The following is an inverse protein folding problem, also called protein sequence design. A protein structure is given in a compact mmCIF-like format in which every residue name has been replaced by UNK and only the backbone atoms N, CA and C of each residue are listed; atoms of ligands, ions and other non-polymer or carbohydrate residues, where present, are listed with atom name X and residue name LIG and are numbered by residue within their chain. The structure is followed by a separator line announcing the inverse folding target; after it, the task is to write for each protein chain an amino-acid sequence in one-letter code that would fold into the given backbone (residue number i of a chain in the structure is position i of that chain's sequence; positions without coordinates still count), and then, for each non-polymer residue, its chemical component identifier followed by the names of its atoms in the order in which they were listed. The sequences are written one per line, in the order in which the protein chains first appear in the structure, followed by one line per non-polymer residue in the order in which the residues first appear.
data_IF_269533029101
#
_entry.id   IF_269533029101
#
_cell.length_a   1.000
_cell.length_b   1.000
_cell.length_c   1.000
_cell.angle_alpha   90.00
_cell.angle_beta   90.00
_cell.angle_gamma   90.00
#
_symmetry.space_group_name_H-M   'P 1'
#
loop_
_entity.id
_entity.type
_entity.pdbx_description
1 polymer ?
#
# COMPACT_ATOMS: atom_id res chain seq x y z
N UNK A 1 -5.37 4.64 21.90
CA UNK A 1 -4.85 3.79 20.94
C UNK A 1 -4.29 4.53 19.41
N UNK A 2 -3.77 5.31 19.23
CA UNK A 2 -3.67 5.22 17.88
C UNK A 2 -4.32 3.99 16.79
N UNK A 3 -3.63 3.16 17.24
CA UNK A 3 -3.79 1.80 16.01
C UNK A 3 -5.23 1.06 16.19
N UNK A 4 -5.87 1.03 17.49
CA UNK A 4 -7.34 0.89 18.00
C UNK A 4 -8.44 2.18 17.48
N UNK A 5 -7.70 3.12 17.07
CA UNK A 5 -8.69 3.89 16.63
C UNK A 5 -8.45 3.99 14.80
N UNK A 6 -7.71 3.61 14.31
CA UNK A 6 -7.22 2.63 13.04
C UNK A 6 -8.17 1.99 12.59
N UNK A 7 -8.41 0.46 13.35
CA UNK A 7 -8.40 -0.53 13.16
C UNK A 7 -10.36 -0.36 13.49
N UNK A 8 -10.91 0.52 14.21
CA UNK A 8 -12.38 0.84 14.58
C UNK A 8 -12.75 1.85 13.32
N UNK A 9 -11.96 2.99 12.59
CA UNK A 9 -12.24 3.68 11.88
C UNK A 9 -12.45 2.78 10.55
N UNK A 10 -11.38 1.57 10.33
CA UNK A 10 -11.11 0.70 9.32
C UNK A 10 -12.47 0.01 8.69
N UNK A 11 -12.70 -0.77 10.20
CA UNK A 11 -14.03 -1.59 10.06
C UNK A 11 -15.34 -0.96 9.74
N UNK A 12 -15.83 0.58 10.22
CA UNK A 12 -16.66 0.95 10.27
C UNK A 12 -16.43 1.21 8.34
N UNK A 13 -15.41 1.51 7.85
CA UNK A 13 -15.75 1.68 6.31
C UNK A 13 -15.46 0.69 5.89
N UNK A 14 -14.85 -0.25 5.92
CA UNK A 14 -14.41 -1.24 5.01
C UNK A 14 -16.12 -2.16 5.32
N UNK A 15 -16.62 -2.36 6.47
CA UNK A 15 -17.47 -3.26 7.28
C UNK A 15 -18.99 -2.78 6.09
N UNK A 16 -18.91 -1.52 5.66
CA UNK A 16 -20.39 -1.25 4.34
C UNK A 16 -19.93 -2.04 3.11
N UNK A 17 -18.51 -2.40 2.66
CA UNK A 17 -17.90 -3.04 1.04
C UNK A 17 -18.55 -4.24 1.55
N UNK A 18 -18.24 -4.81 2.67
CA UNK A 18 -18.36 -6.51 2.70
C UNK A 18 -19.43 -6.84 3.62
N UNK A 19 -20.67 -6.26 3.84
CA UNK A 19 -21.71 -6.65 4.27
C UNK A 19 -21.68 -7.91 4.40
N UNK A 20 -22.64 -8.75 3.60
CA UNK A 20 -22.47 -9.84 2.96
C UNK A 20 -21.01 -11.08 3.43
N UNK A 21 -20.27 -10.56 4.34
CA UNK A 21 -19.26 -11.19 5.00
C UNK A 21 -19.13 -12.19 6.20
N UNK A 22 -19.25 -12.53 6.91
CA UNK A 22 -19.28 -12.98 8.14
C UNK A 22 -18.38 -12.85 9.12
N UNK A 23 -17.21 -13.20 8.26
CA UNK A 23 -15.54 -13.67 8.70
C UNK A 23 -14.65 -13.14 7.88
N UNK A 24 -13.88 -12.31 8.66
CA UNK A 24 -12.74 -11.94 7.72
C UNK A 24 -11.37 -12.21 8.33
N UNK A 25 -10.08 -12.32 7.67
CA UNK A 25 -9.23 -12.48 8.23
C UNK A 25 -8.48 -11.51 7.73
N UNK A 26 -7.72 -9.92 9.23
CA UNK A 26 -7.36 -9.16 8.64
C UNK A 26 -5.87 -8.76 9.03
N UNK A 27 -4.79 -9.01 7.98
CA UNK A 27 -3.58 -9.08 8.56
C UNK A 27 -2.94 -6.94 8.38
N UNK A 28 -2.10 -7.05 9.53
CA UNK A 28 -1.24 -5.40 9.35
C UNK A 28 0.07 -5.65 9.46
N UNK A 29 0.78 -5.10 8.28
CA UNK A 29 1.62 -5.22 8.43
C UNK A 29 2.42 -3.55 8.06
N UNK A 30 3.16 -3.16 9.13
CA UNK A 30 4.08 -1.81 8.94
C UNK A 30 5.70 -2.18 8.02
N UNK A 31 5.90 -0.88 7.08
CA UNK A 31 6.71 -1.25 6.36
C UNK A 31 7.65 0.17 6.85
N UNK A 32 8.73 0.25 6.60
CA UNK A 32 9.55 1.53 6.25
C UNK A 32 10.46 1.06 5.35
N UNK A 33 10.54 1.02 3.75
CA UNK A 33 11.53 1.78 3.02
C UNK A 33 12.49 3.08 2.88
N UNK A 34 13.62 2.67 3.31
CA UNK A 34 14.76 3.83 3.18
C UNK A 34 15.03 4.41 1.86
N UNK A 35 15.81 5.49 1.53
CA UNK A 35 16.60 5.70 0.65
C UNK A 35 17.86 6.46 1.40
N UNK A 36 18.63 6.57 0.51
CA UNK A 36 20.15 7.77 0.65
C UNK A 36 20.36 8.08 -0.62
N UNK A 37 21.71 9.25 -0.36
CA UNK A 37 22.17 9.53 -1.46
C UNK A 37 22.73 8.74 -2.08
N UNK A 38 23.11 7.04 -1.71
CA UNK A 38 24.35 6.13 -1.95
C UNK A 38 23.19 4.84 -1.95
N UNK A 39 22.06 4.79 -2.26
CA UNK A 39 21.34 4.07 -2.46
C UNK A 39 19.36 4.19 -2.39
N UNK A 40 18.91 3.56 -4.00
CA UNK A 40 17.61 3.91 -4.14
C UNK A 40 16.45 2.75 -3.19
N UNK A 41 15.35 3.04 -2.68
CA UNK A 41 14.59 2.19 -1.58
C UNK A 41 13.68 1.69 -2.90
N UNK A 42 13.38 0.50 -2.89
CA UNK A 42 12.59 -0.41 -3.84
C UNK A 42 11.65 -1.11 -2.53
N UNK A 43 9.78 -0.56 -2.88
CA UNK A 43 9.32 -0.58 -1.87
C UNK A 43 8.71 -1.93 -2.12
N UNK A 44 9.04 -2.39 -4.15
CA UNK A 44 8.34 -3.93 -4.05
C UNK A 44 10.10 -4.22 -4.98
N UNK A 45 10.56 -5.10 -4.29
CA UNK A 45 11.59 -5.53 -5.01
C UNK A 45 11.31 -6.83 -6.38
N UNK A 46 10.61 -7.41 -5.62
CA UNK A 46 10.06 -8.71 -6.95
C UNK A 46 8.69 -8.03 -7.85
N UNK A 47 8.97 -6.88 -7.74
CA UNK A 47 7.77 -6.09 -9.72
C UNK A 47 6.62 -6.36 -9.36
N UNK A 48 5.51 -6.48 -10.20
CA UNK A 48 4.69 -6.21 -10.60
C UNK A 48 3.69 -7.66 -9.32
N UNK A 49 2.98 -7.99 -8.68
CA UNK A 49 2.47 -8.84 -8.14
C UNK A 49 1.11 -8.78 -7.43
N UNK A 50 1.09 -10.07 -7.10
CA UNK A 50 -0.66 -10.37 -6.20
C UNK A 50 0.27 -10.69 -4.83
N UNK A 51 -0.93 -10.50 -3.78
CA UNK A 51 -0.11 -11.24 -2.16
C UNK A 51 -0.92 -12.27 -2.21
N UNK A 52 -2.49 -12.86 -2.99
CA UNK A 52 -2.93 -13.92 -3.04
C UNK A 52 -3.94 -13.45 -1.68
N UNK A 53 -4.58 -12.73 -1.42
CA UNK A 53 -5.67 -12.13 -0.84
C UNK A 53 -7.12 -11.59 -1.74
N UNK A 54 -8.01 -11.63 -0.85
CA UNK A 54 -9.28 -11.00 -1.44
C UNK A 54 -9.11 -9.27 -1.49
N UNK A 55 -8.54 -8.99 -0.85
CA UNK A 55 -8.01 -7.47 -0.85
C UNK A 55 -7.12 -7.14 -0.22
N UNK A 56 -6.44 -5.96 -0.79
CA UNK A 56 -5.18 -5.14 -0.30
C UNK A 56 -5.38 -3.97 -0.45
N UNK A 57 -5.23 -3.29 1.21
CA UNK A 57 -5.13 -1.91 1.18
C UNK A 57 -3.77 -1.43 1.31
N UNK A 58 -3.23 -0.11 1.03
CA UNK A 58 -1.87 0.42 0.95
C UNK A 58 -1.93 1.96 1.41
N UNK A 59 -1.65 2.06 2.94
CA UNK A 59 -2.09 3.70 3.15
C UNK A 59 -0.92 4.27 3.18
N UNK A 60 -0.39 5.10 3.43
CA UNK A 60 0.58 5.91 3.37
C UNK A 60 0.60 6.86 4.83
N UNK A 61 1.10 6.48 5.68
CA UNK A 61 0.97 6.60 6.42
C UNK A 61 1.92 8.29 6.59
N UNK A 62 2.91 7.96 6.32
CA UNK A 62 4.02 8.94 6.17
C UNK A 62 5.07 8.68 5.33
N UNK A 63 6.00 9.74 4.50
CA UNK A 63 6.88 9.61 4.21
C UNK A 63 7.97 11.51 4.36
N UNK A 64 9.20 11.05 3.90
CA UNK A 64 9.81 12.06 4.20
C UNK A 64 11.08 12.17 3.49
N UNK A 65 11.74 13.03 2.85
CA UNK A 65 12.52 13.51 2.05
C UNK A 65 12.71 12.43 0.38
N UNK A 66 11.99 12.18 -0.09
CA UNK A 66 11.60 11.24 -1.06
C UNK A 66 10.79 12.07 -2.27
N UNK A 67 11.52 11.03 -3.58
CA UNK A 67 10.52 10.97 -4.91
C UNK A 67 10.42 10.13 -5.28
N UNK A 68 9.70 9.81 -6.42
CA UNK A 68 9.19 8.52 -6.51
C UNK A 68 8.21 7.86 -5.58
N UNK A 69 7.87 6.63 -5.47
CA UNK A 69 6.81 5.86 -4.77
C UNK A 69 5.42 5.89 -5.22
N UNK A 70 5.43 6.25 -6.76
CA UNK A 70 4.05 5.91 -7.03
C UNK A 70 3.35 4.51 -7.19
N UNK A 71 2.27 4.67 -6.50
CA UNK A 71 1.66 3.38 -6.31
C UNK A 71 0.45 2.64 -7.67
N UNK A 72 0.77 1.81 -8.34
CA UNK A 72 0.54 1.78 -9.73
C UNK A 72 -0.47 0.18 -9.66
N UNK A 73 -1.70 -0.08 -10.21
CA UNK A 73 -2.33 -1.04 -10.48
C UNK A 73 -2.48 -1.19 -11.87
N UNK A 74 -2.64 -2.41 -12.42
CA UNK A 74 -2.57 -3.41 -13.74
C UNK A 74 -3.56 -4.53 -13.45
N UNK A 75 -4.64 -4.65 -14.51
CA UNK A 75 -5.62 -5.79 -14.70
C UNK A 75 -4.82 -6.88 -15.45
N UNK A 76 -3.61 -6.41 -15.79
CA UNK A 76 -2.87 -7.42 -16.91
C UNK A 76 -1.70 -6.90 -16.86
N UNK A 77 -0.44 -8.15 -16.92
CA UNK A 77 0.93 -7.63 -16.70
C UNK A 77 0.66 -6.92 -18.42
N UNK A 78 -0.03 -7.68 -19.45
CA UNK A 78 0.53 -7.07 -20.68
C UNK A 78 -0.21 -5.47 -21.63
N UNK A 79 -0.91 -5.00 -19.89
CA UNK A 79 -1.85 -3.89 -19.91
C UNK A 79 -1.07 -2.73 -19.75
N UNK A 80 -1.55 -1.52 -19.77
CA UNK A 80 -1.18 -0.18 -19.44
C UNK A 80 -1.75 -0.09 -17.70
N UNK A 81 -1.20 0.83 -16.84
CA UNK A 81 -2.10 1.37 -16.11
C UNK A 81 -3.38 1.24 -15.65
N UNK A 82 -4.22 0.39 -14.64
CA UNK A 82 -5.15 0.95 -14.63
C UNK A 82 -5.90 1.87 -14.27
N UNK A 83 -4.73 2.31 -12.74
CA UNK A 83 -4.40 3.44 -11.64
C UNK A 83 -3.18 3.73 -11.40
N UNK A 84 -2.93 4.95 -11.34
CA UNK A 84 -1.63 4.94 -10.43
C UNK A 84 -1.80 6.38 -9.58
N UNK A 85 -1.54 6.48 -8.46
CA UNK A 85 -1.43 7.74 -7.49
C UNK A 85 0.38 7.33 -6.80
N UNK A 86 0.50 9.27 -6.39
CA UNK A 86 1.44 9.16 -5.06
C UNK A 86 0.61 9.67 -4.42
N UNK A 87 0.32 8.53 -3.23
CA UNK A 87 -0.69 8.71 -1.87
C UNK A 87 -0.10 9.97 -0.84
N UNK A 88 -0.40 10.52 -0.51
CA UNK A 88 -0.36 11.80 0.45
C UNK A 88 -0.52 10.97 1.79
N UNK A 89 -0.19 11.33 3.04
CA UNK A 89 -0.06 11.22 4.16
C UNK A 89 -1.85 11.21 4.86
N UNK A 90 -2.03 9.65 4.82
CA UNK A 90 -3.13 8.98 5.41
C UNK A 90 -3.90 9.39 4.29
N UNK A 91 -3.57 9.19 2.72
CA UNK A 91 -4.18 8.11 1.92
C UNK A 91 -4.23 6.77 1.78
N UNK A 92 -5.11 6.32 1.23
CA UNK A 92 -4.72 4.90 0.87
C UNK A 92 -5.53 4.61 -0.51
N UNK A 93 -5.01 3.05 -0.87
CA UNK A 93 -5.27 2.46 -2.44
C UNK A 93 -5.96 1.18 -1.92
N UNK A 94 -7.12 1.15 -1.89
CA UNK A 94 -7.54 -0.45 -1.84
C UNK A 94 -7.68 -0.91 -3.17
N UNK A 95 -7.35 -2.39 -2.84
CA UNK A 95 -6.67 -2.95 -4.20
C UNK A 95 -8.03 -4.37 -3.99
N UNK A 96 -8.73 -4.46 -5.70
CA UNK A 96 -9.51 -6.13 -5.96
C UNK A 96 -8.08 -6.88 -5.97
N UNK A 97 -7.24 -7.72 -5.01
CA UNK A 97 -6.06 -8.80 -5.18
C UNK A 97 -6.10 -9.65 -5.88
N UNK A 98 -7.42 -10.42 -6.98
CA UNK A 98 -7.63 -11.28 -7.26
C UNK A 98 -7.84 -11.04 -8.50
N UNK A 99 -8.34 -9.43 -8.68
CA UNK A 99 -8.25 -8.97 -10.24
C UNK A 99 -6.99 -8.18 -10.95
N UNK A 100 -6.43 -7.70 -9.88
CA UNK A 100 -5.37 -6.06 -10.27
C UNK A 100 -4.09 -6.73 -9.34
N UNK A 101 -2.96 -7.09 -10.58
CA UNK A 101 -1.54 -6.55 -10.14
C UNK A 101 -1.44 -5.26 -9.74
N UNK A 102 -0.51 -4.83 -8.57
CA UNK A 102 0.01 -4.09 -8.33
C UNK A 102 1.66 -3.49 -7.64
N UNK A 103 2.29 -2.68 -7.85
CA UNK A 103 3.52 -2.15 -7.51
C UNK A 103 3.77 -0.72 -6.82
N UNK A 104 4.65 -0.67 -6.22
CA UNK A 104 4.91 0.95 -6.11
C UNK A 104 6.62 1.04 -6.25
N UNK A 105 6.53 2.42 -7.27
CA UNK A 105 7.85 2.68 -8.03
C UNK A 105 8.92 2.93 -7.01
N UNK A 106 10.21 2.77 -7.19
CA UNK A 106 11.44 3.32 -6.31
C UNK A 106 11.20 4.57 -5.92
N UNK A 107 11.82 4.70 -4.41
CA UNK A 107 12.09 5.91 -3.88
C UNK A 107 13.37 6.52 -3.89
N UNK A 108 13.78 7.86 -4.13
CA UNK A 108 14.76 8.02 -4.22
C UNK A 108 14.90 9.41 -3.52
N UNK A 109 16.42 10.25 -2.79
CA UNK A 109 16.49 11.21 -1.71
C UNK A 109 16.22 12.02 -2.76
N UNK A 110 15.53 13.69 -1.98
CA UNK A 110 15.56 14.79 -2.49
C UNK A 110 16.49 15.86 -2.56
N UNK A 111 16.93 16.74 -3.22
CA UNK A 111 18.43 17.18 -2.88
C UNK A 111 19.61 17.01 -2.25
N UNK A 112 20.11 17.82 -1.23
CA UNK A 112 20.58 17.44 -0.44
C UNK A 112 20.47 16.66 0.99
N UNK A 113 19.40 16.32 1.33
CA UNK A 113 19.13 15.54 2.20
C UNK A 113 19.65 14.15 2.00
N UNK A 114 20.34 13.90 3.58
CA UNK A 114 20.82 12.66 3.84
C UNK A 114 20.22 11.32 3.91
N UNK A 115 19.01 11.26 4.21
CA UNK A 115 18.12 10.30 3.99
C UNK A 115 16.90 10.21 3.88
N UNK A 116 15.63 9.33 3.55
CA UNK A 116 14.32 9.77 2.93
C UNK A 116 13.82 8.23 3.48
N UNK A 117 12.84 8.52 3.66
CA UNK A 117 11.67 7.13 3.57
C UNK A 117 10.34 7.42 3.57
N UNK A 118 10.08 5.87 3.47
CA UNK A 118 8.35 6.07 2.77
C UNK A 118 7.84 4.93 3.70
N UNK A 119 6.72 5.56 4.77
CA UNK A 119 6.33 4.59 5.75
C UNK A 119 4.98 3.86 5.22
N UNK A 120 4.44 2.97 5.23
CA UNK A 120 3.70 2.60 4.91
C UNK A 120 2.81 1.13 5.91
N UNK A 121 1.61 1.29 5.81
CA UNK A 121 0.20 0.38 6.88
C UNK A 121 -0.06 -0.32 5.47
N UNK A 122 0.21 -1.52 5.06
CA UNK A 122 -0.50 -2.77 4.23
C UNK A 122 -1.43 -3.45 5.25
N UNK A 123 -2.35 -3.37 4.86
CA UNK A 123 -3.34 -4.40 4.96
C UNK A 123 -3.80 -5.32 4.32
N UNK A 124 -4.09 -6.63 4.78
CA UNK A 124 -4.54 -7.63 4.24
C UNK A 124 -5.83 -8.12 4.50
N UNK A 125 -6.79 -8.55 3.80
CA UNK A 125 -8.39 -8.89 4.10
C UNK A 125 -8.54 -10.17 3.36
N UNK A 126 -8.78 -11.26 4.19
CA UNK A 126 -8.98 -12.57 3.06
C UNK A 126 -10.22 -12.93 4.30
N UNK A 127 -11.20 -13.49 3.20
CA UNK A 127 -12.71 -13.62 3.29
C UNK A 127 -12.55 -15.24 3.71
N UNK A 128 -13.46 -15.87 4.92
CA UNK A 128 -13.27 -17.00 5.74
C UNK A 128 -14.65 -17.93 5.31
N UNK A 129 -15.41 -17.12 4.90
CA UNK A 129 -16.72 -17.92 4.66
C UNK A 129 -18.15 -16.97 3.95
#
# INVERSE_FOLDING_TARGET
NNLKQFIDLFQVQFGKIFTDINKLEIGFHQLRIKCSKDFVGYPVPEGWHKDGFNYVAIINYQSLNISGGRSRIKSSLNKEDSYSSFLKKGDYMLINDNKFFHYTDPINIIGSTKYGYRDTLVVTIKFLS
#
